data_IF_393643023272
#
_entry.id   IF_393643023272
#
_cell.length_a   1.000
_cell.length_b   1.000
_cell.length_c   1.000
_cell.angle_alpha   90.00
_cell.angle_beta   90.00
_cell.angle_gamma   90.00
#
_symmetry.space_group_name_H-M   'P 1'
#
loop_
_entity.id
_entity.type
_entity.pdbx_description
1 polymer ?
#
# COMPACT_ATOMS: atom_id res chain seq x y z
N UNK A 1 -40.48 20.16 -31.15
CA UNK A 1 -40.39 20.94 -32.48
C UNK A 1 -41.72 21.75 -32.12
N UNK A 2 -41.24 22.93 -31.60
CA UNK A 2 -42.14 24.44 -31.62
C UNK A 2 -42.60 24.29 -33.04
N UNK A 3 -43.84 24.32 -33.48
CA UNK A 3 -44.61 24.41 -34.99
C UNK A 3 -44.54 25.47 -35.19
N UNK A 4 -44.56 26.85 -34.61
CA UNK A 4 -44.27 28.30 -35.53
C UNK A 4 -43.28 28.87 -35.51
N UNK A 5 -42.22 28.53 -34.58
CA UNK A 5 -40.54 29.01 -34.62
C UNK A 5 -39.49 27.77 -35.09
N UNK A 6 -40.55 26.87 -35.19
CA UNK A 6 -39.16 25.21 -35.10
C UNK A 6 -37.90 24.99 -34.45
N UNK A 7 -38.40 25.63 -33.14
CA UNK A 7 -37.17 25.28 -32.21
C UNK A 7 -37.23 24.04 -31.63
N UNK A 8 -35.68 23.49 -31.32
CA UNK A 8 -35.63 21.96 -30.97
C UNK A 8 -34.80 21.86 -29.55
N UNK A 9 -35.88 21.81 -28.90
CA UNK A 9 -35.79 21.39 -27.00
C UNK A 9 -35.45 20.01 -26.58
N UNK A 10 -34.62 19.83 -25.64
CA UNK A 10 -34.79 18.58 -25.14
C UNK A 10 -35.82 18.60 -24.05
N UNK A 11 -36.63 17.44 -23.87
CA UNK A 11 -37.90 17.11 -23.37
C UNK A 11 -37.22 16.97 -21.63
N UNK A 12 -36.31 16.34 -21.33
CA UNK A 12 -35.75 15.67 -20.16
C UNK A 12 -34.03 16.25 -20.50
N UNK A 13 -33.44 15.96 -19.25
CA UNK A 13 -32.25 16.51 -19.08
C UNK A 13 -31.58 14.83 -19.73
N UNK A 14 -30.53 15.12 -20.45
CA UNK A 14 -29.51 13.83 -20.79
C UNK A 14 -28.53 13.89 -20.09
N UNK A 15 -28.31 12.53 -19.85
CA UNK A 15 -26.82 12.14 -19.00
C UNK A 15 -26.14 11.46 -19.73
N UNK A 16 -24.84 11.53 -20.39
CA UNK A 16 -23.84 11.38 -21.10
C UNK A 16 -23.29 9.88 -21.16
N UNK A 17 -23.02 9.58 -19.87
CA UNK A 17 -23.09 8.10 -19.31
C UNK A 17 -24.56 7.03 -19.77
N UNK A 18 -25.60 7.41 -19.25
CA UNK A 18 -26.60 6.57 -19.79
C UNK A 18 -27.58 6.63 -21.08
N UNK A 19 -27.28 7.55 -21.87
CA UNK A 19 -28.17 8.57 -22.52
C UNK A 19 -27.35 7.91 -23.76
N UNK A 20 -28.22 7.68 -25.30
CA UNK A 20 -27.27 7.57 -26.32
C UNK A 20 -26.30 8.76 -26.50
N UNK A 21 -25.08 8.71 -27.24
CA UNK A 21 -24.19 9.75 -27.15
C UNK A 21 -24.19 10.63 -28.77
N UNK A 22 -25.38 9.56 -29.82
CA UNK A 22 -25.95 10.61 -30.96
C UNK A 22 -27.50 10.33 -31.15
N UNK A 23 -28.03 11.11 -31.42
CA UNK A 23 -29.22 11.28 -31.68
C UNK A 23 -29.98 11.27 -33.29
N UNK A 24 -30.13 10.93 -34.23
CA UNK A 24 -30.34 11.19 -35.91
C UNK A 24 -31.96 11.26 -35.61
N UNK A 25 -32.10 13.07 -35.63
CA UNK A 25 -33.57 12.98 -36.01
C UNK A 25 -34.24 13.50 -37.24
N UNK A 26 -35.22 12.67 -37.93
CA UNK A 26 -36.10 13.10 -39.18
C UNK A 26 -37.18 13.71 -39.15
N UNK A 27 -36.66 14.83 -39.89
CA UNK A 27 -37.78 16.34 -39.52
C UNK A 27 -38.29 16.34 -41.11
N UNK A 28 -39.91 16.60 -40.68
CA UNK A 28 -40.59 16.65 -42.15
C UNK A 28 -41.38 18.14 -41.84
N UNK A 29 -41.06 18.38 -42.80
CA UNK A 29 -42.07 19.63 -43.35
C UNK A 29 -42.98 19.74 -44.59
N UNK A 30 -44.32 20.02 -43.96
CA UNK A 30 -45.10 19.55 -45.13
C UNK A 30 -46.06 21.68 -45.21
N UNK A 31 -46.29 21.89 -46.70
CA UNK A 31 -47.21 22.76 -46.73
C UNK A 31 -48.54 22.34 -46.00
N UNK A 32 -49.74 23.78 -45.98
CA UNK A 32 -51.17 23.35 -46.03
C UNK A 32 -51.82 23.28 -47.04
N UNK A 33 -53.01 22.31 -46.94
CA UNK A 33 -53.86 22.39 -48.22
C UNK A 33 -54.08 23.27 -48.72
N UNK A 34 -53.87 23.88 -49.76
CA UNK A 34 -54.32 24.88 -50.80
C UNK A 34 -55.60 24.63 -51.15
N UNK A 35 -55.79 25.40 -52.11
CA UNK A 35 -57.67 25.40 -52.50
C UNK A 35 -57.66 24.01 -53.53
N UNK A 36 -57.05 23.33 -54.06
CA UNK A 36 -56.96 21.66 -54.39
C UNK A 36 -56.61 20.78 -53.96
N UNK A 37 -56.64 20.99 -52.68
CA UNK A 37 -56.58 20.16 -51.35
C UNK A 37 -55.43 18.69 -51.58
N UNK A 38 -54.32 19.20 -52.24
CA UNK A 38 -52.78 18.27 -52.10
C UNK A 38 -51.98 19.25 -51.63
N UNK A 39 -51.06 18.52 -50.65
CA UNK A 39 -50.17 18.66 -50.63
C UNK A 39 -48.21 18.20 -50.82
N UNK A 40 -47.70 19.13 -50.47
CA UNK A 40 -45.83 18.96 -50.55
C UNK A 40 -45.17 19.03 -48.93
N UNK A 41 -44.02 17.47 -49.01
CA UNK A 41 -43.39 17.56 -48.08
C UNK A 41 -41.93 17.12 -48.27
N UNK A 42 -40.70 17.49 -47.32
CA UNK A 42 -39.56 17.33 -47.76
C UNK A 42 -39.03 16.77 -46.08
N UNK A 43 -37.83 15.80 -46.36
CA UNK A 43 -37.03 15.55 -44.83
C UNK A 43 -35.89 16.03 -45.12
N UNK A 44 -35.21 15.97 -44.10
CA UNK A 44 -33.91 16.47 -43.47
C UNK A 44 -33.59 15.69 -41.90
N UNK A 45 -32.37 15.37 -42.13
CA UNK A 45 -31.67 14.20 -40.83
C UNK A 45 -30.93 15.34 -40.36
N UNK A 46 -31.30 15.72 -38.85
CA UNK A 46 -30.68 16.36 -37.70
C UNK A 46 -29.92 15.50 -37.26
N UNK A 47 -28.51 15.34 -37.14
CA UNK A 47 -27.51 14.63 -36.24
C UNK A 47 -27.37 15.44 -34.94
N UNK A 48 -27.64 15.52 -33.73
CA UNK A 48 -27.16 15.73 -32.37
C UNK A 48 -26.40 14.48 -31.58
N UNK A 49 -25.42 15.41 -31.37
CA UNK A 49 -24.20 14.37 -30.95
C UNK A 49 -24.13 15.09 -29.20
N UNK A 50 -23.80 14.16 -28.14
CA UNK A 50 -24.35 14.38 -26.59
C UNK A 50 -22.12 14.91 -26.43
N UNK A 51 -22.05 15.51 -26.28
CA UNK A 51 -20.89 15.82 -25.38
C UNK A 51 -20.54 15.81 -24.30
N UNK A 52 -19.72 14.93 -23.28
CA UNK A 52 -19.36 14.67 -21.93
C UNK A 52 -19.11 16.09 -20.93
N UNK A 53 -19.53 15.85 -20.22
CA UNK A 53 -19.31 16.98 -19.16
C UNK A 53 -18.80 16.08 -17.58
N UNK A 54 -17.77 16.55 -17.14
CA UNK A 54 -17.23 16.13 -16.24
C UNK A 54 -17.77 15.96 -14.76
N UNK A 55 -18.83 15.30 -14.86
CA UNK A 55 -19.92 15.08 -13.53
C UNK A 55 -19.48 14.15 -12.73
N UNK A 56 -19.23 13.29 -13.24
CA UNK A 56 -18.32 11.96 -11.89
C UNK A 56 -16.67 12.38 -11.59
N UNK A 57 -16.61 11.84 -10.55
CA UNK A 57 -15.40 11.76 -9.89
C UNK A 57 -14.04 10.55 -9.91
N UNK A 58 -13.03 10.65 -10.08
CA UNK A 58 -11.80 9.55 -9.33
C UNK A 58 -12.80 8.53 -8.48
N UNK A 59 -13.10 7.23 -8.44
CA UNK A 59 -13.17 6.57 -7.31
C UNK A 59 -12.39 5.05 -7.15
N UNK A 60 -11.61 5.02 -5.97
CA UNK A 60 -10.31 4.58 -5.25
C UNK A 60 -11.74 3.07 -5.36
N UNK A 61 -10.45 1.74 -6.26
CA UNK A 61 -11.32 0.14 -6.05
C UNK A 61 -11.21 -0.18 -4.11
N UNK A 62 -10.22 0.86 -3.42
CA UNK A 62 -10.54 0.52 -1.87
C UNK A 62 -10.29 1.88 -1.42
N UNK A 63 -11.33 2.09 -0.59
CA UNK A 63 -11.10 3.29 0.49
C UNK A 63 -9.69 3.23 1.65
N UNK A 64 -9.24 2.06 1.92
CA UNK A 64 -7.84 1.84 2.52
C UNK A 64 -6.78 0.55 1.58
N UNK A 65 -5.98 0.68 1.78
CA UNK A 65 -4.86 -0.12 1.66
C UNK A 65 -4.33 -0.63 2.65
N UNK A 66 -3.95 -1.89 2.66
CA UNK A 66 -2.83 -2.04 3.85
C UNK A 66 -1.99 -3.33 3.07
N UNK A 67 -0.81 -3.74 3.24
CA UNK A 67 0.21 -4.46 2.94
C UNK A 67 0.87 -4.74 3.85
N UNK A 68 1.83 -6.08 3.94
CA UNK A 68 3.43 -5.95 4.59
C UNK A 68 3.99 -6.50 3.53
N UNK A 69 5.06 -6.24 3.57
CA UNK A 69 6.52 -6.27 3.01
C UNK A 69 7.87 -6.48 3.94
N UNK A 70 8.69 -7.38 3.80
CA UNK A 70 10.00 -7.66 4.16
C UNK A 70 10.47 -6.38 4.49
N UNK A 71 11.62 -6.32 5.25
CA UNK A 71 12.57 -5.01 5.22
C UNK A 71 13.86 -5.10 4.24
N UNK A 72 13.84 -6.85 3.85
CA UNK A 72 15.18 -7.24 3.28
C UNK A 72 14.33 -6.54 1.67
N UNK A 73 13.58 -6.60 1.16
CA UNK A 73 13.13 -5.91 -0.10
C UNK A 73 14.32 -5.23 -0.95
N UNK A 74 14.85 -5.79 -1.83
CA UNK A 74 15.38 -4.17 -2.86
C UNK A 74 14.66 -3.22 -3.01
N UNK A 75 15.95 -1.80 -3.18
CA UNK A 75 15.23 -0.70 -3.91
C UNK A 75 14.93 -0.93 -5.49
N UNK A 76 13.63 -0.41 -5.59
CA UNK A 76 13.16 -0.48 -7.03
C UNK A 76 12.26 -1.79 -7.17
N UNK A 77 11.78 -2.47 -6.05
CA UNK A 77 10.84 -3.28 -6.02
C UNK A 77 9.71 -2.75 -6.01
N UNK A 78 8.52 -3.42 -7.13
CA UNK A 78 7.16 -2.98 -6.89
C UNK A 78 6.46 -3.59 -5.94
N UNK A 79 5.86 -2.86 -4.74
CA UNK A 79 5.23 -3.42 -3.43
C UNK A 79 3.73 -3.99 -3.45
N UNK A 80 3.19 -2.29 -4.51
CA UNK A 80 1.54 -2.57 -4.33
C UNK A 80 1.49 -1.29 -5.90
N UNK A 81 -0.07 -2.26 -6.53
CA UNK A 81 -0.89 -0.98 -7.42
C UNK A 81 -2.19 -0.50 -6.47
N UNK A 82 -1.93 0.58 -6.75
CA UNK A 82 -3.46 1.31 -6.25
C UNK A 82 -4.41 1.54 -7.96
N UNK A 83 -6.03 1.31 -7.33
CA UNK A 83 -6.41 1.95 -8.81
C UNK A 83 -7.90 2.23 -8.30
N UNK A 84 -8.37 3.66 -9.04
CA UNK A 84 -9.08 4.59 -9.62
C UNK A 84 -10.02 4.11 -11.19
N UNK A 85 -11.21 4.68 -10.56
CA UNK A 85 -12.25 4.81 -12.47
C UNK A 85 -12.78 5.43 -11.97
N UNK A 86 -13.00 6.64 -13.21
CA UNK A 86 -13.93 7.11 -13.33
C UNK A 86 -14.87 7.07 -14.44
N UNK A 87 -16.26 7.23 -14.44
CA UNK A 87 -16.82 7.37 -15.28
C UNK A 87 -17.01 8.45 -16.78
N UNK A 88 -16.69 9.08 -16.63
CA UNK A 88 -16.81 10.12 -17.73
C UNK A 88 -15.66 9.49 -18.64
N UNK A 89 -16.05 9.98 -20.06
CA UNK A 89 -15.32 10.14 -21.17
C UNK A 89 -13.62 10.93 -21.82
N UNK A 90 -12.91 10.60 -21.82
CA UNK A 90 -11.67 11.39 -22.98
C UNK A 90 -10.77 11.68 -21.74
N UNK A 91 -10.61 12.76 -22.01
CA UNK A 91 -9.56 13.53 -20.56
C UNK A 91 -10.53 13.63 -19.20
N UNK A 92 -12.10 13.63 -19.32
CA UNK A 92 -12.42 13.79 -17.89
C UNK A 92 -12.55 12.27 -17.17
N UNK A 93 -12.60 11.26 -17.94
CA UNK A 93 -12.23 9.79 -17.25
C UNK A 93 -11.00 9.31 -17.20
N UNK A 94 -9.80 10.42 -17.52
CA UNK A 94 -8.25 9.60 -17.04
C UNK A 94 -7.61 10.71 -16.18
N UNK A 95 -6.94 8.98 -15.10
CA UNK A 95 -6.89 9.61 -13.46
C UNK A 95 -5.30 9.90 -13.66
N UNK A 96 -4.79 10.89 -12.70
CA UNK A 96 -3.35 11.00 -12.35
C UNK A 96 -3.41 10.85 -10.85
N UNK A 97 -2.66 9.58 -10.50
CA UNK A 97 -1.96 9.27 -8.96
C UNK A 97 -0.96 10.18 -8.56
N UNK A 98 -0.88 10.90 -7.62
CA UNK A 98 -0.03 11.39 -6.93
C UNK A 98 0.14 11.37 -5.27
N UNK A 99 1.06 10.98 -4.23
CA UNK A 99 1.45 11.08 -3.08
C UNK A 99 1.54 12.28 -2.35
N UNK A 100 0.19 12.66 -1.70
CA UNK A 100 0.27 14.20 -1.21
C UNK A 100 0.13 14.33 0.21
N UNK A 101 0.58 12.90 1.03
CA UNK A 101 1.05 13.70 2.48
C UNK A 101 1.38 11.78 2.77
N UNK A 102 1.74 12.09 3.98
CA UNK A 102 2.53 10.48 4.94
C UNK A 102 3.99 11.12 5.10
N UNK A 103 4.52 9.95 5.85
CA UNK A 103 5.74 9.63 6.40
C UNK A 103 6.48 8.23 5.53
N UNK A 104 5.55 7.51 4.37
CA UNK A 104 6.58 6.98 3.10
C UNK A 104 7.28 8.45 2.05
N UNK A 105 6.86 9.21 2.11
CA UNK A 105 7.09 10.07 0.98
C UNK A 105 8.96 10.10 0.67
N UNK A 106 10.14 10.07 -0.43
CA UNK A 106 10.93 9.82 -0.28
C UNK A 106 11.43 8.08 -0.09
N UNK A 107 10.20 7.50 0.46
CA UNK A 107 10.64 5.89 0.93
C UNK A 107 10.12 5.50 -0.56
N UNK A 108 8.80 5.68 -0.65
CA UNK A 108 8.29 5.08 -1.84
C UNK A 108 7.89 5.79 -3.06
N UNK A 109 8.05 5.59 -3.99
CA UNK A 109 7.71 6.19 -5.27
C UNK A 109 6.25 5.78 -6.16
N UNK A 110 5.34 6.76 -6.62
CA UNK A 110 4.26 6.11 -7.33
C UNK A 110 4.14 6.67 -8.63
N UNK A 111 3.46 5.92 -9.67
CA UNK A 111 3.21 5.91 -10.95
C UNK A 111 2.38 6.35 -11.29
N UNK A 112 2.28 8.03 -11.77
CA UNK A 112 1.28 8.38 -12.06
C UNK A 112 0.23 8.10 -12.68
N UNK A 113 0.45 6.92 -13.81
CA UNK A 113 -0.47 6.41 -14.74
C UNK A 113 -0.96 5.27 -14.11
N UNK A 114 -0.23 4.47 -13.58
CA UNK A 114 -0.53 3.11 -13.33
C UNK A 114 -0.84 2.41 -11.91
N UNK A 115 -0.57 3.57 -10.65
CA UNK A 115 -1.06 3.40 -9.78
C UNK A 115 -0.37 2.48 -9.19
N UNK A 116 1.05 1.93 -9.73
CA UNK A 116 2.34 1.08 -9.55
C UNK A 116 2.91 2.19 -8.09
N UNK A 117 3.34 1.01 -6.98
CA UNK A 117 4.29 1.95 -5.99
C UNK A 117 5.63 1.23 -5.98
N UNK A 118 6.44 1.77 -5.59
CA UNK A 118 7.75 1.16 -5.68
C UNK A 118 9.09 1.43 -4.59
N UNK A 119 9.34 0.90 -4.28
CA UNK A 119 10.18 1.03 -2.87
C UNK A 119 11.34 1.77 -3.56
N UNK A 120 11.99 2.88 -3.33
CA UNK A 120 13.50 3.66 -4.09
C UNK A 120 14.30 4.06 -2.27
N UNK A 121 13.70 3.32 -1.14
CA UNK A 121 15.21 3.16 0.11
C UNK A 121 15.25 1.63 0.57
N UNK A 122 16.01 1.58 1.29
CA UNK A 122 16.33 0.49 1.77
C UNK A 122 15.52 0.71 3.01
N UNK A 123 14.64 -0.54 3.59
CA UNK A 123 13.78 -0.39 4.66
C UNK A 123 14.33 -1.16 5.80
N UNK A 124 14.22 -0.68 7.36
CA UNK A 124 14.86 -1.57 8.16
C UNK A 124 13.93 -1.68 9.43
N UNK A 125 13.58 -2.41 9.60
CA UNK A 125 12.32 -2.79 10.76
C UNK A 125 12.26 -1.99 12.26
N UNK A 126 13.85 -2.35 12.49
CA UNK A 126 14.61 -1.84 13.81
C UNK A 126 14.34 -0.17 13.95
N UNK A 127 14.53 0.47 12.94
CA UNK A 127 14.57 1.81 12.85
C UNK A 127 13.05 2.30 12.85
N UNK A 128 12.07 1.64 11.66
CA UNK A 128 10.65 1.99 11.36
C UNK A 128 10.19 0.45 10.56
N UNK A 129 8.66 0.42 11.84
CA UNK A 129 8.01 -0.73 11.66
C UNK A 129 7.15 -0.49 10.54
N UNK A 130 6.50 0.72 10.12
CA UNK A 130 5.22 1.40 8.84
C UNK A 130 5.61 2.33 8.65
N UNK A 131 4.73 2.37 7.31
CA UNK A 131 4.75 4.13 6.63
C UNK A 131 3.04 4.02 6.24
N UNK A 132 2.64 5.51 6.61
CA UNK A 132 1.43 5.89 6.08
C UNK A 132 1.28 7.01 4.95
N UNK A 133 0.38 6.49 3.86
CA UNK A 133 0.50 7.38 2.44
C UNK A 133 -0.69 7.85 2.49
N UNK A 134 -0.92 9.62 2.53
CA UNK A 134 -2.18 9.83 1.26
C UNK A 134 -2.52 9.57 -0.13
N UNK A 135 -2.56 8.97 -1.08
CA UNK A 135 -3.11 8.96 -2.44
C UNK A 135 -3.99 9.25 -3.05
N UNK A 136 -4.10 10.33 -3.99
CA UNK A 136 -4.52 10.92 -4.35
C UNK A 136 -4.94 10.59 -5.88
N UNK A 137 -6.19 10.33 -6.42
CA UNK A 137 -6.58 10.26 -7.99
C UNK A 137 -7.22 11.10 -8.05
N UNK A 138 -6.56 11.99 -9.21
CA UNK A 138 -7.05 13.52 -10.04
C UNK A 138 -7.69 12.63 -11.39
N UNK A 139 -8.56 13.52 -11.71
CA UNK A 139 -8.86 13.76 -13.50
C UNK A 139 -7.87 14.70 -14.08
N UNK A 140 -8.23 14.57 -15.55
CA UNK A 140 -8.09 15.60 -15.95
C UNK A 140 -9.16 16.57 -16.80
N UNK A 141 -10.57 16.55 -16.15
CA UNK A 141 -11.00 17.25 -16.57
C UNK A 141 -11.21 18.99 -15.93
N UNK A 142 -11.85 19.42 -16.61
CA UNK A 142 -11.78 21.14 -16.45
C UNK A 142 -13.33 21.41 -16.01
N UNK A 143 -13.77 22.08 -14.38
CA UNK A 143 -12.94 21.79 -13.16
C UNK A 143 -12.79 20.09 -13.28
N UNK A 144 -11.37 20.13 -12.90
CA UNK A 144 -11.02 18.58 -12.38
C UNK A 144 -11.70 18.11 -10.74
N UNK A 145 -11.94 17.03 -11.01
CA UNK A 145 -11.70 16.79 -9.56
C UNK A 145 -11.02 15.24 -9.34
N UNK A 146 -11.24 15.27 -8.05
CA UNK A 146 -10.44 14.06 -7.15
C UNK A 146 -11.13 13.66 -6.10
N UNK A 147 -9.98 11.94 -6.12
CA UNK A 147 -10.79 11.48 -4.62
C UNK A 147 -9.05 11.33 -3.27
N UNK A 148 -9.57 10.93 -1.97
CA UNK A 148 -8.51 10.42 -1.75
C UNK A 148 -8.34 8.88 -1.01
N UNK A 149 -7.16 7.81 -1.14
CA UNK A 149 -7.27 6.40 -0.35
C UNK A 149 -5.94 6.58 0.30
N UNK A 150 -6.13 6.30 1.65
CA UNK A 150 -4.78 5.76 2.50
C UNK A 150 -4.31 4.75 2.36
N UNK A 151 -3.20 4.25 2.13
CA UNK A 151 -1.84 2.92 1.98
C UNK A 151 -1.46 3.07 3.21
N UNK A 152 -1.48 2.00 3.87
CA UNK A 152 -0.60 1.42 5.18
C UNK A 152 0.61 0.71 4.77
N UNK A 153 1.67 0.76 5.01
CA UNK A 153 2.76 -0.58 4.41
C UNK A 153 3.42 -1.11 5.71
N UNK A 154 3.23 -2.01 6.17
CA UNK A 154 3.82 -2.72 7.46
C UNK A 154 4.85 -3.37 7.13
N UNK A 155 6.36 -3.48 7.72
CA UNK A 155 7.40 -3.52 7.48
C UNK A 155 7.49 -4.85 8.32
N UNK A 156 7.94 -5.99 7.67
CA UNK A 156 8.05 -7.51 8.38
C UNK A 156 9.63 -7.59 9.26
N UNK A 157 9.99 -7.92 10.10
CA UNK A 157 11.34 -8.05 10.85
C UNK A 157 11.48 -9.47 10.26
N UNK A 158 12.83 -9.45 9.36
CA UNK A 158 13.52 -10.62 9.07
C UNK A 158 15.03 -10.55 9.89
N UNK A 159 15.15 -11.68 10.24
CA UNK A 159 16.38 -11.89 10.89
C UNK A 159 17.89 -11.58 10.17
N UNK A 160 18.61 -10.53 10.17
CA UNK A 160 19.62 -9.64 10.16
C UNK A 160 20.18 -9.10 11.02
N UNK A 161 20.19 -8.89 12.37
CA UNK A 161 21.15 -8.87 13.47
C UNK A 161 21.62 -10.24 13.93
N UNK A 162 22.70 -9.85 14.83
CA UNK A 162 23.31 -11.07 15.03
C UNK A 162 23.32 -10.98 16.64
N UNK A 163 23.03 -11.93 17.75
CA UNK A 163 23.09 -11.77 18.99
C UNK A 163 24.48 -11.08 19.36
N UNK A 164 24.74 -10.43 20.30
CA UNK A 164 25.64 -9.76 21.06
C UNK A 164 25.81 -10.04 22.42
N UNK A 165 26.69 -10.11 23.05
CA UNK A 165 27.31 -10.45 24.42
C UNK A 165 27.24 -9.48 25.18
N UNK A 166 26.93 -8.64 26.20
CA UNK A 166 27.24 -7.71 26.94
C UNK A 166 27.55 -8.01 28.79
N UNK A 167 28.29 -7.73 29.58
CA UNK A 167 29.78 -7.53 28.64
C UNK A 167 30.46 -8.77 27.82
N UNK A 168 31.41 -8.51 27.27
CA UNK A 168 32.05 -9.16 26.00
C UNK A 168 33.02 -10.07 26.66
N UNK A 169 33.13 -9.96 28.09
CA UNK A 169 34.19 -10.42 29.08
C UNK A 169 33.57 -10.52 30.11
N UNK A 170 33.43 -12.19 30.31
CA UNK A 170 33.28 -12.09 32.31
C UNK A 170 34.15 -12.70 33.03
N UNK A 171 34.65 -11.65 33.96
CA UNK A 171 35.63 -12.30 34.65
C UNK A 171 35.27 -12.71 36.42
N UNK A 172 34.60 -13.87 36.39
CA UNK A 172 34.03 -14.39 38.16
C UNK A 172 34.78 -15.24 38.27
N UNK A 173 35.60 -14.92 39.97
CA UNK A 173 36.24 -16.25 40.65
C UNK A 173 35.08 -17.12 41.26
N UNK A 174 35.91 -18.50 41.47
CA UNK A 174 34.83 -19.37 42.42
C UNK A 174 35.90 -19.99 43.16
N UNK A 175 35.15 -20.47 43.85
CA UNK A 175 36.25 -21.01 44.99
C UNK A 175 35.85 -22.66 45.34
N UNK A 176 37.21 -23.40 45.27
CA UNK A 176 37.31 -24.64 44.54
C UNK A 176 36.45 -25.96 45.75
N UNK A 177 36.23 -25.24 46.53
CA UNK A 177 35.29 -25.71 47.41
C UNK A 177 33.57 -26.15 47.52
N UNK A 178 33.53 -25.34 46.27
CA UNK A 178 31.64 -25.50 45.60
C UNK A 178 30.53 -26.44 45.73
N UNK A 179 30.10 -26.75 46.10
CA UNK A 179 29.04 -27.87 45.56
C UNK A 179 28.24 -27.83 44.01
N UNK A 180 28.00 -28.86 43.85
CA UNK A 180 27.13 -28.83 42.70
C UNK A 180 25.81 -27.91 42.81
N UNK A 181 25.33 -27.60 41.55
CA UNK A 181 24.40 -26.30 41.98
C UNK A 181 24.66 -25.27 42.32
N UNK A 182 25.81 -24.51 42.54
CA UNK A 182 26.28 -23.35 42.76
C UNK A 182 26.24 -22.19 41.62
N UNK A 183 25.28 -21.24 42.19
CA UNK A 183 25.67 -20.14 41.17
C UNK A 183 27.03 -19.15 41.14
N UNK A 184 27.57 -19.62 39.66
CA UNK A 184 28.81 -19.00 39.27
C UNK A 184 28.19 -17.32 38.91
N UNK A 185 27.74 -17.10 37.68
CA UNK A 185 27.02 -16.27 36.78
C UNK A 185 26.24 -16.26 36.51
N UNK A 186 25.47 -15.05 35.35
CA UNK A 186 24.49 -14.67 34.47
C UNK A 186 25.29 -14.60 33.41
N UNK A 187 25.20 -14.92 31.85
CA UNK A 187 25.69 -14.31 31.18
C UNK A 187 24.56 -13.77 30.50
N UNK A 188 24.11 -12.99 29.64
CA UNK A 188 23.49 -11.69 28.69
C UNK A 188 23.88 -11.19 27.50
N UNK A 189 22.79 -12.11 26.42
CA UNK A 189 23.33 -11.45 25.28
C UNK A 189 21.74 -10.97 24.77
N UNK A 190 22.27 -9.64 23.46
CA UNK A 190 20.88 -8.81 23.07
C UNK A 190 20.87 -9.34 21.50
N UNK A 191 19.73 -9.08 21.22
CA UNK A 191 19.30 -8.92 20.01
C UNK A 191 18.60 -7.83 18.99
N UNK A 192 18.88 -7.16 18.08
CA UNK A 192 17.75 -6.36 18.23
C UNK A 192 16.74 -6.46 16.88
N UNK A 193 16.55 -7.95 16.62
CA UNK A 193 15.42 -8.46 16.02
C UNK A 193 14.49 -8.56 17.14
N UNK A 194 13.22 -9.05 16.67
CA UNK A 194 11.98 -9.34 17.67
C UNK A 194 11.44 -10.96 17.45
N UNK A 195 10.58 -11.16 18.51
CA UNK A 195 10.39 -12.63 18.68
C UNK A 195 11.16 -13.94 18.31
N UNK A 196 10.89 -14.37 17.41
CA UNK A 196 11.54 -15.78 17.49
C UNK A 196 13.03 -15.61 16.66
N UNK A 197 12.99 -14.18 16.15
CA UNK A 197 14.18 -13.50 15.53
C UNK A 197 15.53 -13.50 16.35
N UNK A 198 15.11 -12.65 17.81
CA UNK A 198 15.61 -12.31 18.66
C UNK A 198 15.69 -13.31 19.93
N UNK A 199 15.24 -15.00 19.80
CA UNK A 199 15.29 -16.15 20.88
C UNK A 199 16.36 -16.84 21.02
N UNK A 200 17.06 -16.62 22.10
CA UNK A 200 18.21 -16.85 22.47
C UNK A 200 18.24 -18.54 23.04
N UNK A 201 19.43 -19.06 22.62
CA UNK A 201 19.81 -20.18 23.12
C UNK A 201 21.50 -19.88 23.49
N UNK A 202 21.97 -19.96 24.76
CA UNK A 202 23.17 -20.32 25.65
C UNK A 202 23.84 -21.82 25.15
N UNK A 203 24.64 -22.23 24.92
CA UNK A 203 25.46 -23.56 25.21
C UNK A 203 27.07 -23.14 25.67
N UNK A 204 27.40 -24.28 26.74
CA UNK A 204 28.81 -24.14 26.69
C UNK A 204 29.76 -25.60 25.98
N UNK A 205 30.54 -24.44 24.99
CA UNK A 205 31.55 -25.10 24.15
C UNK A 205 32.37 -26.57 25.11
N UNK A 206 31.65 -27.67 24.65
CA UNK A 206 31.91 -28.81 24.87
C UNK A 206 33.95 -29.43 25.58
N UNK A 207 34.67 -28.96 23.90
CA UNK A 207 35.85 -28.73 23.91
C UNK A 207 36.58 -27.61 25.19
N UNK A 208 35.97 -26.95 25.49
CA UNK A 208 36.38 -26.03 26.66
C UNK A 208 36.21 -26.34 28.08
N UNK A 209 34.99 -27.10 28.34
CA UNK A 209 34.60 -28.14 29.37
C UNK A 209 34.32 -29.34 28.82
N UNK A 210 35.57 -29.97 28.67
CA UNK A 210 35.27 -31.91 28.57
C UNK A 210 34.72 -32.61 29.77
N UNK A 211 35.22 -32.13 30.85
CA UNK A 211 34.56 -32.84 32.04
C UNK A 211 33.23 -32.26 32.73
N UNK A 212 32.55 -31.64 31.95
CA UNK A 212 31.22 -30.60 32.03
C UNK A 212 30.97 -30.54 33.24
N UNK A 213 32.48 -29.87 33.95
CA UNK A 213 32.32 -29.11 35.65
C UNK A 213 31.25 -27.60 35.59
N UNK A 214 30.67 -27.43 34.62
CA UNK A 214 29.66 -26.31 34.73
C UNK A 214 28.66 -26.51 33.82
N UNK A 215 27.14 -26.09 33.57
CA UNK A 215 26.19 -26.07 32.81
C UNK A 215 25.60 -24.70 32.65
N UNK A 216 25.19 -24.35 31.78
CA UNK A 216 24.10 -23.30 31.47
C UNK A 216 22.87 -23.60 30.97
N UNK A 217 22.22 -22.63 31.53
CA UNK A 217 20.24 -22.40 31.34
C UNK A 217 20.17 -21.82 30.01
N UNK A 218 20.09 -23.19 29.24
CA UNK A 218 19.42 -23.01 27.09
C UNK A 218 18.91 -21.31 27.30
N UNK A 219 18.41 -20.84 28.16
CA UNK A 219 17.42 -19.78 28.14
C UNK A 219 17.84 -18.82 28.83
N UNK A 220 18.42 -19.61 30.36
CA UNK A 220 18.60 -18.03 31.07
C UNK A 220 19.75 -16.95 31.26
N UNK A 221 20.56 -18.06 30.48
CA UNK A 221 22.04 -17.46 30.48
C UNK A 221 22.83 -17.74 32.12
N UNK A 222 21.92 -18.30 32.93
CA UNK A 222 22.97 -18.62 34.62
C UNK A 222 23.56 -19.73 34.15
N UNK A 223 25.11 -19.73 34.77
CA UNK A 223 25.82 -20.78 34.97
C UNK A 223 26.19 -21.26 36.29
N UNK A 224 25.64 -22.38 36.49
CA UNK A 224 26.26 -23.24 37.57
C UNK A 224 27.53 -24.18 37.46
N UNK A 225 27.88 -24.66 38.84
CA UNK A 225 28.45 -25.92 38.78
C UNK A 225 27.95 -27.21 38.85
N UNK A 226 28.07 -28.28 38.05
CA UNK A 226 27.58 -29.58 37.89
C UNK A 226 28.40 -30.49 38.85
N UNK A 227 29.73 -30.29 39.90
CA UNK A 227 30.22 -31.23 40.65
C UNK A 227 30.93 -30.19 41.95
N UNK A 228 31.14 -31.08 42.76
CA UNK A 228 32.09 -30.16 43.88
C UNK A 228 33.40 -29.71 42.90
N UNK A 229 33.82 -28.58 42.76
CA UNK A 229 34.86 -28.11 42.28
C UNK A 229 36.41 -28.82 43.31
N UNK A 230 37.01 -28.76 42.97
CA UNK A 230 38.43 -29.42 43.46
C UNK A 230 39.48 -28.74 42.73
N UNK A 231 40.53 -28.01 43.47
CA UNK A 231 41.81 -27.60 42.94
C UNK A 231 42.67 -28.47 44.30
N UNK A 232 43.06 -29.48 43.62
CA UNK A 232 44.06 -30.73 44.49
C UNK A 232 43.41 -32.11 44.38
#
# INVERSE_FOLDING_TARGET
IDQGSGDIRVSSYLDYDVAPQSYKLVIKVSDKPGTGSTTYSSTMTLTVNLDDVNDNSPVFSKNAYSINIDESISTGTSVISVSATDNDSSSNGQIRYTIVGGDGVGIFSLATITGEITSIALLDFETKQSYTMLIKAKDLGTPSKSSLSILQINVNDVNDNMPTFQPTNYLVAVDENQPAGIFIATVGASDSDTGANAAMAFVINAETDPYRHFTIGSTSGVIQTTTLLDRE
#
